data_IF_566953210112
#
_entry.id   IF_566953210112
#
_cell.length_a   1.000
_cell.length_b   1.000
_cell.length_c   1.000
_cell.angle_alpha   90.00
_cell.angle_beta   90.00
_cell.angle_gamma   90.00
#
_symmetry.space_group_name_H-M   'P 1'
#
loop_
_entity.id
_entity.type
_entity.pdbx_description
1 polymer ?
#
# COMPACT_ATOMS: atom_id res chain seq x y z
N UNK A 1 -7.35 -25.33 -27.09
CA UNK A 1 -6.92 -23.91 -27.35
C UNK A 1 -7.77 -22.95 -26.00
N UNK A 2 -8.52 -22.91 -25.25
CA UNK A 2 -8.96 -22.65 -24.22
C UNK A 2 -8.30 -22.58 -22.67
N UNK A 3 -8.11 -23.97 -22.87
CA UNK A 3 -7.11 -24.21 -21.82
C UNK A 3 -5.21 -23.42 -21.64
N UNK A 4 -5.01 -23.82 -23.07
CA UNK A 4 -3.57 -22.78 -23.30
C UNK A 4 -3.12 -21.29 -23.10
N UNK A 5 -4.40 -20.95 -23.23
CA UNK A 5 -5.07 -19.36 -23.34
C UNK A 5 -4.81 -19.32 -21.70
N UNK A 6 -5.78 -19.73 -21.27
CA UNK A 6 -5.74 -19.81 -19.93
C UNK A 6 -4.95 -19.77 -19.07
N UNK A 7 -3.91 -20.93 -19.24
CA UNK A 7 -2.47 -21.17 -18.52
C UNK A 7 -1.54 -19.94 -19.12
N UNK A 8 -1.44 -19.71 -20.40
CA UNK A 8 -0.65 -18.48 -20.62
C UNK A 8 -1.10 -17.22 -19.53
N UNK A 9 -2.32 -16.92 -19.40
CA UNK A 9 -2.68 -15.67 -18.80
C UNK A 9 -1.97 -15.46 -17.38
N UNK A 10 -2.31 -16.89 -16.91
CA UNK A 10 -2.01 -17.31 -15.67
C UNK A 10 -0.42 -17.29 -15.40
N UNK A 11 0.47 -17.62 -16.01
CA UNK A 11 1.76 -17.76 -15.85
C UNK A 11 2.28 -15.86 -16.21
N UNK A 12 2.13 -15.42 -17.26
CA UNK A 12 2.15 -13.83 -17.14
C UNK A 12 1.82 -13.12 -16.09
N UNK A 13 1.36 -13.42 -15.24
CA UNK A 13 0.39 -12.45 -14.66
C UNK A 13 0.99 -12.63 -13.20
N UNK A 14 1.35 -13.95 -12.73
CA UNK A 14 2.16 -14.59 -11.43
C UNK A 14 3.49 -14.12 -11.78
N UNK A 15 4.23 -13.31 -12.86
CA UNK A 15 5.31 -13.80 -13.49
C UNK A 15 6.10 -11.76 -13.76
N UNK A 16 4.91 -10.79 -13.98
CA UNK A 16 5.00 -9.42 -13.90
C UNK A 16 6.22 -8.86 -13.26
N UNK A 17 6.05 -8.92 -12.15
CA UNK A 17 7.73 -8.41 -11.45
C UNK A 17 9.01 -9.05 -12.00
N UNK A 18 8.82 -9.76 -12.09
CA UNK A 18 10.08 -11.17 -12.90
C UNK A 18 10.43 -10.19 -14.56
N UNK A 19 9.17 -10.30 -15.44
CA UNK A 19 9.15 -9.61 -16.32
C UNK A 19 10.30 -8.38 -16.73
N UNK A 20 9.14 -7.39 -15.69
CA UNK A 20 9.47 -5.87 -15.62
C UNK A 20 11.12 -5.98 -15.09
N UNK A 21 11.53 -6.81 -14.46
CA UNK A 21 13.12 -6.90 -13.80
C UNK A 21 13.56 -7.45 -15.35
N UNK A 22 13.89 -7.86 -15.72
CA UNK A 22 13.94 -8.46 -17.21
C UNK A 22 14.04 -7.49 -18.19
N UNK A 23 13.33 -6.40 -18.30
CA UNK A 23 12.95 -5.50 -19.27
C UNK A 23 13.89 -4.41 -18.73
N UNK A 24 14.46 -4.47 -17.65
CA UNK A 24 15.15 -3.60 -17.02
C UNK A 24 16.74 -3.38 -17.71
N UNK A 25 17.52 -5.00 -18.19
CA UNK A 25 18.44 -5.17 -18.64
C UNK A 25 18.71 -5.38 -19.81
N UNK A 26 17.13 -5.15 -20.84
CA UNK A 26 17.46 -5.45 -22.32
C UNK A 26 18.12 -4.42 -23.14
N UNK A 27 17.78 -2.68 -22.64
CA UNK A 27 18.21 -1.71 -23.30
C UNK A 27 19.68 -1.37 -22.88
N UNK A 28 20.10 -1.70 -21.68
CA UNK A 28 21.58 -1.22 -21.34
C UNK A 28 22.44 -2.60 -21.82
N UNK A 29 21.52 -3.68 -21.90
CA UNK A 29 22.80 -4.58 -22.70
C UNK A 29 22.93 -4.31 -23.63
N UNK A 30 21.45 -3.84 -24.80
CA UNK A 30 21.47 -3.87 -26.30
C UNK A 30 22.22 -2.67 -26.43
N UNK A 31 22.84 -1.76 -25.71
CA UNK A 31 23.76 -0.31 -25.93
C UNK A 31 25.18 -0.70 -25.95
N UNK A 32 25.11 -1.76 -24.27
CA UNK A 32 26.37 -2.39 -24.02
C UNK A 32 27.46 -3.18 -25.64
N UNK A 33 26.34 -4.17 -26.36
CA UNK A 33 26.41 -5.08 -27.35
C UNK A 33 26.96 -3.95 -28.23
N UNK A 34 25.89 -2.73 -28.42
CA UNK A 34 26.53 -1.93 -29.96
C UNK A 34 27.49 -1.67 -30.19
N UNK A 35 27.88 -0.96 -28.60
CA UNK A 35 29.18 -0.19 -28.39
C UNK A 35 30.69 -1.13 -28.51
N UNK A 36 30.35 -1.97 -27.88
CA UNK A 36 31.81 -3.29 -27.78
C UNK A 36 31.60 -3.86 -29.00
N UNK A 37 31.15 -3.51 -29.69
CA UNK A 37 31.00 -4.51 -31.30
C UNK A 37 31.11 -5.58 -31.48
N UNK A 38 29.92 -6.54 -30.04
CA UNK A 38 29.68 -7.79 -29.54
C UNK A 38 30.67 -8.50 -29.19
N UNK A 39 32.07 -8.28 -28.55
CA UNK A 39 32.96 -9.27 -28.13
C UNK A 39 32.02 -9.93 -26.89
N UNK A 40 32.58 -11.41 -26.90
CA UNK A 40 32.30 -12.30 -25.81
C UNK A 40 32.19 -12.18 -24.41
N UNK A 41 33.21 -10.90 -23.76
CA UNK A 41 32.96 -10.27 -22.63
C UNK A 41 32.12 -9.38 -22.76
N UNK A 42 31.31 -9.18 -23.93
CA UNK A 42 29.72 -7.97 -23.46
C UNK A 42 29.12 -8.99 -23.30
N UNK A 43 28.52 -9.59 -24.32
CA UNK A 43 27.99 -11.09 -24.18
C UNK A 43 27.64 -11.49 -23.02
N UNK A 44 28.92 -11.93 -21.85
CA UNK A 44 28.89 -12.29 -21.38
C UNK A 44 27.94 -11.47 -19.58
N UNK A 45 29.03 -10.27 -19.63
CA UNK A 45 28.76 -8.82 -19.13
C UNK A 45 26.40 -8.94 -18.88
N UNK A 46 26.63 -8.77 -20.17
CA UNK A 46 25.30 -8.43 -20.44
C UNK A 46 23.75 -10.06 -20.42
N UNK A 47 24.68 -11.53 -20.52
CA UNK A 47 23.76 -12.15 -19.69
C UNK A 47 24.00 -12.07 -18.37
N UNK A 48 25.09 -12.53 -17.73
CA UNK A 48 25.34 -12.14 -15.92
C UNK A 48 24.27 -10.97 -15.40
N UNK A 49 24.00 -9.80 -15.97
CA UNK A 49 23.62 -8.56 -15.80
C UNK A 49 22.19 -8.69 -15.60
N UNK A 50 21.64 -9.21 -17.27
CA UNK A 50 20.26 -9.75 -16.83
C UNK A 50 19.69 -10.83 -15.77
N UNK A 51 20.48 -11.86 -15.81
CA UNK A 51 20.11 -12.77 -14.46
C UNK A 51 20.17 -12.05 -13.22
N UNK A 52 20.77 -11.00 -12.47
CA UNK A 52 21.09 -10.40 -11.86
C UNK A 52 19.96 -9.44 -11.50
N UNK A 53 20.25 -8.82 -12.24
CA UNK A 53 18.98 -7.61 -12.11
C UNK A 53 17.28 -8.49 -11.84
N UNK A 54 17.16 -9.42 -12.61
CA UNK A 54 15.95 -10.28 -12.52
C UNK A 54 15.56 -10.56 -11.09
N UNK A 55 16.85 -10.78 -10.44
CA UNK A 55 17.11 -11.36 -8.75
C UNK A 55 17.14 -10.49 -7.93
N UNK A 56 18.14 -9.54 -8.20
CA UNK A 56 18.56 -8.55 -7.00
C UNK A 56 17.90 -7.24 -7.00
N UNK A 57 16.95 -6.76 -8.39
CA UNK A 57 16.25 -5.73 -8.29
C UNK A 57 14.92 -5.70 -7.56
N UNK A 58 14.22 -7.26 -7.73
CA UNK A 58 12.92 -7.40 -6.89
C UNK A 58 13.33 -7.38 -5.48
N UNK A 59 14.25 -8.03 -4.68
CA UNK A 59 15.12 -7.86 -3.51
C UNK A 59 15.23 -6.59 -3.11
N UNK A 60 16.37 -5.37 -3.77
CA UNK A 60 16.58 -4.51 -4.09
C UNK A 60 15.41 -3.64 -3.72
N UNK A 61 14.31 -3.69 -4.61
CA UNK A 61 12.88 -3.18 -4.27
C UNK A 61 12.08 -3.21 -2.75
N UNK A 62 12.31 -4.27 -2.65
CA UNK A 62 11.51 -5.31 -1.28
C UNK A 62 12.50 -4.39 -0.03
N UNK A 63 13.99 -4.01 -0.40
CA UNK A 63 14.35 -3.47 0.45
C UNK A 63 14.05 -2.06 0.68
N UNK A 64 14.12 -1.25 0.01
CA UNK A 64 13.82 -0.19 -0.59
C UNK A 64 12.36 0.39 -0.07
N UNK A 65 11.37 -0.53 -0.13
CA UNK A 65 10.14 -0.31 0.15
C UNK A 65 10.18 -0.35 1.92
N UNK A 66 11.14 -1.43 2.46
CA UNK A 66 10.71 -1.16 3.58
C UNK A 66 11.66 -0.20 4.43
N UNK A 67 12.67 -0.17 4.34
CA UNK A 67 13.35 1.29 4.80
C UNK A 67 12.70 2.55 4.76
N UNK A 68 11.95 2.53 3.50
CA UNK A 68 11.15 3.85 3.54
C UNK A 68 9.96 4.06 3.94
N UNK A 69 9.29 2.76 4.47
CA UNK A 69 8.25 2.43 5.11
C UNK A 69 8.99 2.58 6.59
N UNK A 70 9.78 2.02 7.30
CA UNK A 70 10.49 1.97 8.65
C UNK A 70 10.38 3.14 8.97
N UNK A 71 11.34 4.61 7.48
CA UNK A 71 11.18 5.70 8.23
C UNK A 71 10.03 6.32 8.53
N UNK A 72 9.21 6.45 7.81
CA UNK A 72 7.63 6.69 7.31
C UNK A 72 6.97 6.48 8.39
N UNK A 73 6.73 5.29 8.59
CA UNK A 73 6.16 4.94 10.16
C UNK A 73 6.79 5.19 11.67
N UNK A 74 8.34 5.49 11.90
CA UNK A 74 8.73 5.86 12.96
C UNK A 74 8.07 7.42 12.88
N UNK A 75 8.23 8.41 11.75
CA UNK A 75 8.69 9.83 12.09
C UNK A 75 7.35 10.06 12.17
N UNK A 76 5.99 9.34 11.56
CA UNK A 76 4.67 10.00 11.14
C UNK A 76 4.86 10.96 9.62
N UNK A 77 5.68 10.42 9.07
CA UNK A 77 6.00 11.90 7.88
C UNK A 77 6.26 11.29 6.75
N UNK A 78 6.42 11.92 5.69
CA UNK A 78 6.46 11.47 4.40
C UNK A 78 7.60 12.20 3.54
N UNK A 79 8.54 13.37 4.42
CA UNK A 79 9.65 13.87 3.82
C UNK A 79 11.15 12.84 3.88
N UNK A 80 11.09 12.09 5.19
CA UNK A 80 12.28 11.85 5.39
C UNK A 80 12.57 10.51 4.53
N UNK A 81 11.36 9.77 4.86
CA UNK A 81 11.57 8.31 3.94
C UNK A 81 11.52 9.25 2.15
N UNK A 82 11.56 9.88 1.83
CA UNK A 82 11.11 10.30 0.31
C UNK A 82 13.05 10.50 -0.06
N UNK A 83 13.46 11.26 1.26
CA UNK A 83 14.92 11.47 1.50
C UNK A 83 15.97 10.35 0.84
N UNK A 84 15.37 9.62 2.21
CA UNK A 84 16.16 8.40 2.45
C UNK A 84 16.26 7.58 1.05
N UNK A 85 15.19 6.84 -0.01
CA UNK A 85 14.84 6.72 -0.91
C UNK A 85 15.94 7.45 -2.42
N UNK A 86 16.03 8.56 -2.36
CA UNK A 86 16.61 9.07 -3.28
C UNK A 86 18.19 8.39 -3.12
N UNK A 87 19.08 8.12 -1.94
CA UNK A 87 20.03 7.92 -2.22
C UNK A 87 20.11 6.18 -2.36
N UNK A 88 19.32 5.42 -2.33
CA UNK A 88 19.12 4.47 -3.12
C UNK A 88 19.21 4.14 -4.55
N UNK A 89 18.83 5.25 -5.34
CA UNK A 89 18.66 5.63 -6.74
C UNK A 89 20.09 5.64 -7.33
N UNK A 90 21.00 6.25 -6.39
CA UNK A 90 23.04 6.27 -6.38
C UNK A 90 23.37 5.24 -7.23
N UNK A 91 23.33 3.83 -5.79
CA UNK A 91 23.99 2.85 -6.95
C UNK A 91 22.98 2.13 -8.27
N UNK A 92 21.99 2.33 -8.40
CA UNK A 92 21.20 1.95 -9.47
C UNK A 92 21.93 3.01 -10.62
N UNK A 93 21.87 4.34 -10.65
CA UNK A 93 22.74 4.76 -11.61
C UNK A 93 24.41 4.91 -11.80
N UNK A 94 25.21 4.95 -10.71
CA UNK A 94 26.19 4.42 -10.98
C UNK A 94 26.28 3.34 -11.76
N UNK A 95 25.65 1.79 -11.07
CA UNK A 95 26.14 0.63 -11.96
C UNK A 95 25.65 1.06 -13.77
N UNK A 96 23.95 1.14 -13.35
CA UNK A 96 23.86 1.60 -14.94
C UNK A 96 24.64 2.18 -16.12
N UNK A 97 25.23 3.49 -15.46
CA UNK A 97 26.03 4.35 -16.17
C UNK A 97 27.65 3.66 -16.33
N UNK A 98 28.09 2.97 -15.41
CA UNK A 98 29.56 2.33 -15.69
C UNK A 98 29.48 0.87 -16.80
N UNK A 99 27.52 0.52 -17.07
CA UNK A 99 27.93 -0.41 -17.39
C UNK A 99 27.44 0.26 -18.99
N UNK A 100 26.93 1.10 -18.67
CA UNK A 100 26.75 1.55 -20.27
C UNK A 100 28.19 2.33 -20.90
N UNK A 101 28.77 2.79 -20.20
CA UNK A 101 29.88 3.37 -20.51
C UNK A 101 31.43 2.37 -20.33
N UNK A 102 31.58 1.29 -20.30
CA UNK A 102 32.15 0.40 -20.17
C UNK A 102 33.59 -0.07 -20.98
N UNK A 103 33.25 1.10 -21.61
CA UNK A 103 34.50 1.82 -23.05
C UNK A 103 35.63 2.47 -22.30
N UNK A 104 36.76 1.99 -22.67
CA UNK A 104 37.76 2.85 -22.50
C UNK A 104 38.52 4.36 -22.92
N UNK A 105 38.13 5.12 -22.17
CA UNK A 105 38.29 6.88 -22.59
C UNK A 105 37.23 7.68 -22.27
N UNK A 106 35.95 7.27 -22.28
CA UNK A 106 34.68 8.08 -22.18
C UNK A 106 34.44 7.83 -20.52
N UNK A 107 33.77 9.36 -19.70
CA UNK A 107 33.65 9.73 -18.62
C UNK A 107 31.84 9.44 -18.62
N UNK A 108 31.41 8.70 -18.39
CA UNK A 108 30.00 8.47 -18.79
C UNK A 108 29.09 9.47 -19.08
N UNK A 109 29.63 10.88 -17.26
CA UNK A 109 28.60 11.78 -17.12
C UNK A 109 29.62 12.57 -16.61
N UNK A 110 29.57 14.07 -16.19
CA UNK A 110 30.09 14.64 -15.21
C UNK A 110 29.30 14.58 -13.86
N UNK A 111 29.88 15.11 -13.03
CA UNK A 111 29.05 15.21 -11.79
C UNK A 111 27.59 16.05 -11.61
N UNK A 112 27.29 16.84 -12.40
CA UNK A 112 26.05 17.24 -12.62
C UNK A 112 25.07 16.37 -13.57
N UNK A 113 25.60 15.32 -14.72
CA UNK A 113 24.72 14.91 -15.49
C UNK A 113 24.54 13.44 -14.38
N UNK A 114 25.09 13.20 -13.18
CA UNK A 114 25.08 11.91 -12.54
C UNK A 114 23.73 12.47 -11.76
N UNK A 115 24.18 14.06 -11.08
CA UNK A 115 23.15 14.17 -9.79
C UNK A 115 21.87 14.15 -10.78
N UNK A 116 21.40 14.36 -11.99
CA UNK A 116 20.47 14.79 -12.88
C UNK A 116 19.63 13.41 -12.93
N UNK A 117 20.48 12.73 -13.03
CA UNK A 117 20.07 11.17 -13.65
C UNK A 117 19.32 10.11 -12.17
N UNK A 118 20.21 10.90 -10.89
CA UNK A 118 19.39 10.33 -9.92
C UNK A 118 18.34 10.95 -9.44
N UNK A 119 18.15 12.41 -9.67
CA UNK A 119 16.84 12.76 -9.77
C UNK A 119 15.85 12.53 -10.77
N UNK A 120 15.99 12.27 -11.72
CA UNK A 120 15.11 11.72 -13.12
C UNK A 120 14.54 10.19 -12.40
N UNK A 121 15.80 9.12 -11.83
CA UNK A 121 14.97 8.02 -11.33
C UNK A 121 14.35 7.98 -10.24
N UNK A 122 14.87 9.65 -9.36
CA UNK A 122 13.86 9.51 -7.97
C UNK A 122 12.81 10.11 -8.47
N UNK A 123 12.44 11.02 -9.64
CA UNK A 123 10.98 11.48 -10.25
C UNK A 123 10.40 10.23 -10.59
N UNK A 124 10.99 9.32 -11.24
CA UNK A 124 10.13 8.07 -11.98
C UNK A 124 9.88 6.67 -11.09
N UNK A 125 10.37 6.94 -9.90
CA UNK A 125 9.91 6.44 -8.47
C UNK A 125 8.61 7.05 -7.85
N UNK A 126 8.61 8.35 -7.49
CA UNK A 126 7.79 9.30 -7.40
C UNK A 126 6.24 9.20 -7.94
N UNK A 127 6.23 9.35 -9.35
CA UNK A 127 5.30 8.68 -10.29
C UNK A 127 4.39 7.48 -10.02
N UNK A 128 5.31 6.28 -9.84
CA UNK A 128 4.84 4.64 -9.57
C UNK A 128 4.51 4.77 -8.25
N UNK A 129 4.65 5.40 -7.35
CA UNK A 129 4.15 5.57 -5.77
C UNK A 129 3.12 6.49 -6.02
N UNK A 130 2.99 7.28 -6.70
CA UNK A 130 1.60 8.09 -6.55
C UNK A 130 0.78 6.95 -7.55
N UNK A 131 0.93 6.64 -8.49
CA UNK A 131 0.33 5.76 -9.05
C UNK A 131 -0.62 4.56 -8.12
N UNK A 132 0.55 3.66 -7.56
CA UNK A 132 0.14 2.48 -6.75
C UNK A 132 -1.04 2.95 -5.46
N UNK A 133 -0.65 4.57 -5.00
CA UNK A 133 -1.44 5.09 -3.54
C UNK A 133 -2.94 5.50 -4.51
N UNK A 134 -2.88 5.93 -5.50
CA UNK A 134 -4.11 6.32 -6.11
C UNK A 134 -4.92 4.58 -6.51
N UNK A 135 -4.29 3.72 -6.10
CA UNK A 135 -4.68 2.21 -7.16
C UNK A 135 -4.60 1.64 -8.03
N UNK A 136 -3.88 2.31 -8.97
CA UNK A 136 -2.82 1.89 -10.44
C UNK A 136 -1.65 0.79 -10.24
N UNK A 137 -1.99 -0.14 -10.05
CA UNK A 137 -0.89 -1.39 -9.68
C UNK A 137 -0.41 -1.60 -8.21
N UNK A 138 0.42 -2.18 -7.95
CA UNK A 138 1.33 -2.22 -6.66
C UNK A 138 2.44 -1.17 -6.53
N UNK A 139 3.02 -1.02 -5.45
CA UNK A 139 4.09 -0.38 -5.23
C UNK A 139 5.27 -0.90 -5.55
N UNK A 140 5.19 -2.62 -4.99
CA UNK A 140 6.69 -2.90 -5.34
C UNK A 140 6.53 -3.42 -7.22
N UNK A 141 5.44 -3.72 -7.95
CA UNK A 141 5.81 -3.57 -9.73
C UNK A 141 5.87 -2.75 -10.15
N UNK A 142 5.18 -1.70 -9.25
CA UNK A 142 5.24 0.00 -9.72
C UNK A 142 6.86 0.65 -10.05
N UNK A 143 7.91 -0.06 -8.75
CA UNK A 143 8.90 0.00 -8.17
C UNK A 143 9.72 -0.66 -9.35
N UNK A 144 9.78 -1.46 -9.55
CA UNK A 144 10.73 -2.23 -10.23
C UNK A 144 10.43 -1.79 -11.65
N UNK A 145 9.11 -1.58 -12.64
CA UNK A 145 9.19 -0.85 -13.64
C UNK A 145 9.74 0.47 -13.78
N UNK A 146 9.74 1.52 -12.58
CA UNK A 146 10.60 2.95 -12.54
C UNK A 146 11.73 2.43 -12.12
N UNK A 147 12.25 1.43 -11.74
CA UNK A 147 13.75 1.43 -11.94
C UNK A 147 14.27 0.74 -13.43
N UNK A 148 13.16 -0.12 -14.21
CA UNK A 148 13.67 -0.36 -15.45
C UNK A 148 13.96 0.53 -16.22
N UNK A 149 12.97 2.02 -16.42
CA UNK A 149 12.76 3.05 -16.89
C UNK A 149 13.56 3.58 -16.54
N UNK A 150 14.19 3.23 -15.17
CA UNK A 150 15.41 4.19 -15.01
C UNK A 150 16.80 4.07 -15.60
N UNK A 151 16.79 2.24 -16.01
CA UNK A 151 18.37 2.06 -16.35
C UNK A 151 18.02 2.73 -17.68
N UNK A 152 16.99 2.40 -18.56
CA UNK A 152 16.55 2.68 -19.64
C UNK A 152 17.35 4.27 -19.98
N UNK A 153 16.48 5.03 -19.59
CA UNK A 153 17.04 6.39 -19.50
C UNK A 153 18.47 7.14 -19.21
N UNK A 154 19.18 6.41 -18.37
CA UNK A 154 20.85 6.23 -18.32
C UNK A 154 21.01 5.80 -19.33
N UNK A 155 20.96 4.56 -19.86
CA UNK A 155 21.57 3.92 -21.28
C UNK A 155 21.58 5.24 -22.68
N UNK A 156 20.22 5.43 -22.87
CA UNK A 156 19.77 6.63 -23.58
C UNK A 156 20.61 7.79 -23.61
N UNK A 157 20.61 8.41 -22.33
CA UNK A 157 21.36 9.93 -21.92
C UNK A 157 23.06 9.73 -22.51
N UNK A 158 23.21 8.44 -22.72
CA UNK A 158 24.75 8.32 -22.80
C UNK A 158 24.96 8.23 -24.52
N UNK A 159 24.02 8.16 -25.27
CA UNK A 159 23.61 7.70 -26.60
C UNK A 159 23.25 9.21 -27.39
N UNK A 160 22.00 9.76 -26.78
CA UNK A 160 21.29 10.59 -27.07
C UNK A 160 21.14 11.84 -26.13
N UNK A 161 21.83 13.23 -26.44
CA UNK A 161 21.36 14.29 -25.70
C UNK A 161 19.94 14.72 -25.63
N UNK A 162 19.18 14.26 -26.41
CA UNK A 162 17.78 14.84 -26.28
C UNK A 162 17.22 13.68 -25.17
N UNK A 163 17.51 12.99 -24.91
CA UNK A 163 17.16 12.12 -23.53
C UNK A 163 17.57 12.80 -22.22
N UNK A 164 18.47 13.70 -21.91
CA UNK A 164 18.44 14.61 -20.97
C UNK A 164 17.57 15.32 -20.73
N UNK A 165 16.81 15.88 -21.52
CA UNK A 165 15.44 16.55 -21.34
C UNK A 165 14.91 16.24 -20.59
N UNK A 166 14.05 15.18 -21.14
CA UNK A 166 13.35 14.07 -20.22
C UNK A 166 13.73 13.47 -19.10
N UNK A 167 15.34 13.16 -18.52
CA UNK A 167 15.99 13.30 -17.11
C UNK A 167 15.31 14.90 -16.38
N UNK A 168 15.71 16.02 -17.26
CA UNK A 168 15.33 17.14 -16.57
C UNK A 168 13.93 17.20 -15.86
N UNK A 169 12.91 16.96 -17.27
CA UNK A 169 11.33 16.48 -16.50
C UNK A 169 11.17 15.93 -15.21
N UNK A 170 11.62 14.69 -15.48
CA UNK A 170 11.52 14.03 -14.23
C UNK A 170 12.52 14.20 -12.76
N UNK A 171 13.33 14.99 -13.52
CA UNK A 171 14.10 15.80 -12.44
C UNK A 171 12.86 17.45 -11.05
N UNK A 172 12.60 17.49 -12.40
CA UNK A 172 11.44 18.42 -11.85
C UNK A 172 10.49 17.62 -11.18
N UNK A 173 9.79 16.20 -11.73
CA UNK A 173 8.82 15.75 -10.98
C UNK A 173 9.59 15.35 -9.94
N UNK A 174 10.54 15.46 -9.21
CA UNK A 174 11.24 14.67 -8.18
C UNK A 174 11.10 16.02 -7.31
N UNK A 175 11.68 17.05 -7.44
CA UNK A 175 12.05 18.60 -6.82
C UNK A 175 10.12 18.46 -6.42
N UNK A 176 9.46 18.81 -7.42
CA UNK A 176 8.32 18.83 -7.07
C UNK A 176 7.38 18.25 -6.21
N UNK A 177 7.74 16.63 -6.06
CA UNK A 177 7.25 15.91 -4.96
C UNK A 177 8.28 15.62 -3.51
N UNK A 178 9.24 16.35 -3.23
CA UNK A 178 9.79 16.46 -2.32
C UNK A 178 9.30 17.90 -1.90
N UNK A 179 9.22 18.83 -2.12
CA UNK A 179 8.65 20.22 -1.79
C UNK A 179 7.12 19.80 -1.67
N UNK A 180 6.03 19.39 -2.25
CA UNK A 180 4.85 18.80 -1.55
C UNK A 180 5.09 18.02 -0.48
N UNK A 181 5.98 17.34 -0.73
CA UNK A 181 6.01 16.19 1.26
C UNK A 181 6.64 17.37 2.23
N UNK A 182 7.43 18.19 2.12
CA UNK A 182 8.09 19.23 2.96
C UNK A 182 6.90 20.30 3.36
N UNK A 183 5.93 20.62 2.28
CA UNK A 183 4.74 21.30 2.87
C UNK A 183 3.54 20.58 3.23
N UNK A 184 3.39 19.41 3.39
CA UNK A 184 2.86 18.95 3.76
C UNK A 184 3.19 18.19 5.13
N UNK A 185 4.21 17.75 5.58
CA UNK A 185 5.04 17.46 6.50
C UNK A 185 5.03 19.18 7.38
N UNK A 186 5.29 20.12 7.16
CA UNK A 186 4.91 21.34 7.55
C UNK A 186 3.68 21.70 8.42
N UNK A 187 2.53 21.41 7.27
CA UNK A 187 1.41 21.28 7.90
C UNK A 187 0.74 20.82 8.58
N UNK A 188 1.77 19.40 8.94
CA UNK A 188 1.23 18.79 9.93
C UNK A 188 1.45 19.51 11.52
N UNK A 189 2.49 20.07 11.05
CA UNK A 189 3.14 20.66 12.66
C UNK A 189 2.02 22.50 12.66
N UNK A 190 2.29 23.36 11.64
CA UNK A 190 1.65 24.01 11.72
C UNK A 190 0.16 24.05 11.07
N UNK A 191 -1.07 24.35 11.37
CA UNK A 191 -2.22 24.12 11.20
C UNK A 191 -2.92 25.19 12.18
N UNK A 192 -4.20 25.38 11.45
CA UNK A 192 -5.03 26.00 12.24
C UNK A 192 -5.97 25.72 13.33
N UNK A 193 -6.12 26.09 14.37
CA UNK A 193 -7.42 25.61 15.25
C UNK A 193 -8.51 25.72 14.69
N UNK A 194 -9.21 24.65 14.17
CA UNK A 194 -10.65 25.03 13.59
C UNK A 194 -10.57 23.82 12.47
N UNK A 195 -12.21 23.78 12.22
CA UNK A 195 -12.75 23.29 11.01
C UNK A 195 -13.04 21.53 11.54
N UNK A 196 -12.51 20.90 10.59
CA UNK A 196 -13.20 19.24 10.60
C UNK A 196 -12.28 18.70 10.24
N UNK A 197 -12.44 17.18 11.04
CA UNK A 197 -11.41 15.94 11.23
C UNK A 197 -12.07 15.00 10.33
N UNK A 198 -11.33 14.23 9.45
CA UNK A 198 -11.48 12.90 8.85
C UNK A 198 -10.94 12.27 9.17
N UNK A 199 -10.78 11.01 9.67
CA UNK A 199 -10.14 9.69 9.63
C UNK A 199 -11.07 8.09 9.01
N UNK A 200 -9.86 7.66 7.85
CA UNK A 200 -9.90 6.70 7.35
C UNK A 200 -9.38 5.61 7.92
N UNK A 201 -9.93 4.37 7.97
CA UNK A 201 -9.51 3.04 7.21
C UNK A 201 -9.07 2.54 8.13
N UNK A 202 -9.94 2.32 9.66
CA UNK A 202 -9.92 1.94 10.43
C UNK A 202 -11.14 1.71 11.23
N UNK A 203 -10.92 -0.08 12.60
CA UNK A 203 -11.50 -0.50 13.13
C UNK A 203 -12.11 -1.78 13.69
N UNK A 204 -11.11 -2.54 12.85
CA UNK A 204 -11.68 -3.68 13.85
C UNK A 204 -10.76 -5.05 14.94
N UNK A 205 -11.56 -4.51 15.96
CA UNK A 205 -12.73 -4.04 16.82
C UNK A 205 -12.03 -2.70 17.22
N UNK A 206 -12.76 -1.98 17.35
CA UNK A 206 -12.80 -0.40 17.91
C UNK A 206 -12.44 -0.46 19.63
N UNK A 207 -11.25 -0.26 19.98
CA UNK A 207 -10.27 0.09 20.93
C UNK A 207 -10.52 1.55 21.86
N UNK A 208 -10.56 1.58 22.92
CA UNK A 208 -10.87 2.77 24.02
C UNK A 208 -9.64 3.97 23.58
N UNK A 209 -8.61 3.48 23.26
CA UNK A 209 -7.48 4.26 22.50
C UNK A 209 -7.86 5.20 21.73
N UNK A 210 -8.16 4.55 20.88
CA UNK A 210 -8.73 4.99 19.39
C UNK A 210 -9.40 6.37 19.61
N UNK A 211 -10.88 5.92 20.31
CA UNK A 211 -11.64 6.86 21.16
C UNK A 211 -11.25 8.14 21.68
N UNK A 212 -10.21 7.68 22.24
CA UNK A 212 -9.29 8.85 23.21
C UNK A 212 -8.67 9.80 22.19
N UNK A 213 -7.64 8.95 21.26
CA UNK A 213 -7.46 9.58 20.02
C UNK A 213 -8.05 10.81 19.44
N UNK A 214 -9.48 10.37 19.62
CA UNK A 214 -10.61 11.37 18.78
C UNK A 214 -11.11 12.58 19.52
N UNK A 215 -10.94 11.96 20.40
CA UNK A 215 -11.50 13.25 21.93
C UNK A 215 -10.12 14.18 21.55
N UNK A 216 -8.71 13.60 21.74
CA UNK A 216 -7.53 14.66 22.00
C UNK A 216 -7.15 15.47 20.55
N UNK A 217 -7.81 14.59 19.35
CA UNK A 217 -7.93 15.51 18.23
C UNK A 217 -8.82 16.67 18.51
N UNK A 218 -9.93 16.50 18.47
CA UNK A 218 -11.17 16.98 18.37
C UNK A 218 -10.61 18.06 19.50
N UNK A 219 -10.40 18.23 20.88
CA UNK A 219 -9.57 19.46 21.35
C UNK A 219 -8.48 20.15 21.15
N UNK A 220 -7.38 19.13 20.88
CA UNK A 220 -6.14 20.00 20.42
C UNK A 220 -6.36 20.30 19.33
N UNK A 221 -7.04 20.45 18.44
CA UNK A 221 -6.94 20.83 16.86
C UNK A 221 -8.20 22.09 17.01
N UNK A 222 -9.14 21.91 18.05
CA UNK A 222 -10.44 22.51 17.73
C UNK A 222 -11.23 22.25 16.54
N UNK A 223 -11.46 21.00 16.52
CA UNK A 223 -12.70 20.55 15.76
C UNK A 223 -13.73 21.01 15.76
N UNK A 224 -14.46 21.03 15.00
CA UNK A 224 -16.36 20.77 15.05
C UNK A 224 -16.72 19.62 15.00
N UNK A 225 -15.90 18.77 14.27
CA UNK A 225 -16.50 17.61 13.91
C UNK A 225 -15.61 16.29 13.56
N UNK A 226 -15.55 15.37 13.82
CA UNK A 226 -14.85 14.30 12.74
C UNK A 226 -15.69 13.61 12.20
N UNK A 227 -15.09 12.83 10.68
CA UNK A 227 -15.56 12.32 9.93
C UNK A 227 -14.88 10.74 9.94
N UNK A 228 -15.51 9.82 10.14
CA UNK A 228 -14.67 8.67 10.22
C UNK A 228 -15.16 7.89 9.48
N UNK A 229 -15.23 6.75 8.49
CA UNK A 229 -14.92 6.35 7.57
C UNK A 229 -14.48 5.19 7.42
N UNK A 230 -15.31 4.09 7.64
CA UNK A 230 -15.27 2.57 7.69
C UNK A 230 -15.24 1.79 6.45
N UNK A 231 -13.84 1.25 5.85
CA UNK A 231 -13.21 0.52 4.42
C UNK A 231 -14.33 -0.56 4.08
N UNK A 232 -15.17 -0.74 3.39
CA UNK A 232 -15.81 -1.93 2.93
C UNK A 232 -14.74 -3.39 2.37
N UNK A 233 -13.85 -2.78 1.58
CA UNK A 233 -12.64 -3.45 1.13
C UNK A 233 -11.66 -2.81 0.28
N UNK A 234 -10.34 -2.94 1.17
CA UNK A 234 -9.18 -2.04 0.34
C UNK A 234 -9.37 -1.84 -1.29
N UNK A 235 -9.23 -1.43 -2.14
CA UNK A 235 -9.66 -1.11 -3.46
C UNK A 235 -8.03 -2.35 -3.99
N UNK A 236 -6.94 -2.07 -3.34
CA UNK A 236 -6.41 -3.38 -4.00
C UNK A 236 -6.66 -4.32 -3.45
N UNK A 237 -7.62 -4.77 -2.94
CA UNK A 237 -7.83 -6.14 -2.62
C UNK A 237 -9.00 -6.42 -3.58
N UNK A 238 -9.80 -5.81 -3.77
CA UNK A 238 -10.44 -5.93 -4.71
C UNK A 238 -9.82 -5.97 -5.97
N UNK A 239 -8.99 -5.08 -6.75
CA UNK A 239 -8.49 -5.79 -8.10
C UNK A 239 -7.64 -6.81 -7.87
N UNK A 240 -6.98 -7.25 -6.42
CA UNK A 240 -6.48 -8.94 -6.61
C UNK A 240 -7.64 -9.78 -7.02
N UNK A 241 -8.81 -9.13 -6.08
CA UNK A 241 -9.87 -10.58 -6.42
C UNK A 241 -10.36 -10.87 -7.56
N UNK A 242 -10.54 -9.50 -8.60
CA UNK A 242 -11.09 -10.13 -10.01
C UNK A 242 -10.28 -10.24 -10.75
N UNK A 243 -8.77 -9.99 -10.06
CA UNK A 243 -7.53 -10.85 -11.07
C UNK A 243 -7.91 -12.37 -10.48
N UNK A 244 -8.14 -13.08 -9.52
CA UNK A 244 -7.96 -14.11 -9.12
C UNK A 244 -6.73 -14.59 -8.15
N UNK A 245 -6.21 -13.06 -8.30
CA UNK A 245 -4.77 -13.39 -7.24
C UNK A 245 -5.30 -13.85 -5.42
N UNK A 246 -6.03 -12.98 -5.18
CA UNK A 246 -6.71 -13.71 -3.56
C UNK A 246 -8.23 -14.02 -4.07
N UNK A 247 -8.45 -14.98 -3.18
CA UNK A 247 -9.90 -15.56 -2.58
C UNK A 247 -10.20 -14.62 -1.10
N UNK A 248 -11.41 -15.04 -1.14
CA UNK A 248 -12.32 -15.22 0.57
C UNK A 248 -12.99 -16.28 0.58
N UNK A 249 -12.92 -16.20 1.78
CA UNK A 249 -13.24 -17.66 3.07
C UNK A 249 -14.20 -16.72 3.83
N UNK A 250 -15.46 -17.26 4.46
CA UNK A 250 -15.57 -17.17 5.64
C UNK A 250 -15.44 -17.94 6.92
N UNK A 251 -14.87 -17.29 8.01
CA UNK A 251 -15.01 -17.56 9.30
C UNK A 251 -15.34 -16.71 10.56
N UNK A 252 -16.29 -17.26 11.41
CA UNK A 252 -16.72 -16.81 12.63
C UNK A 252 -17.25 -15.11 12.36
N UNK A 253 -17.99 -15.18 10.89
CA UNK A 253 -18.26 -13.50 10.87
C UNK A 253 -17.74 -13.21 10.29
N UNK A 254 -16.21 -13.46 9.66
CA UNK A 254 -15.39 -12.64 9.05
C UNK A 254 -15.28 -13.14 7.93
N UNK A 255 -14.52 -12.41 7.03
CA UNK A 255 -14.04 -12.50 5.67
C UNK A 255 -12.66 -12.72 6.17
N UNK A 256 -12.22 -13.94 5.89
CA UNK A 256 -10.58 -14.25 5.74
C UNK A 256 -10.06 -14.52 4.11
N UNK A 257 -8.98 -13.81 3.90
CA UNK A 257 -8.72 -13.52 2.56
C UNK A 257 -7.42 -14.39 2.73
N UNK A 258 -7.57 -15.17 1.68
CA UNK A 258 -6.17 -16.12 1.15
C UNK A 258 -5.43 -15.78 -0.14
N UNK A 259 -3.79 -15.66 -0.45
CA UNK A 259 -3.58 -16.28 -1.89
C UNK A 259 -3.74 -17.00 -2.30
N UNK A 260 -3.98 -16.89 -3.62
CA UNK A 260 -4.28 -18.05 -4.51
C UNK A 260 -2.97 -18.21 -5.39
N UNK A 261 -2.62 -19.39 -6.15
CA UNK A 261 -1.80 -19.67 -7.26
C UNK A 261 -1.24 -18.71 -7.58
N UNK A 262 -2.49 -17.38 -8.18
CA UNK A 262 -1.96 -16.37 -9.24
C UNK A 262 -1.43 -15.48 -8.10
N UNK A 263 -0.99 -15.38 -7.21
CA UNK A 263 -0.33 -14.87 -6.47
C UNK A 263 0.95 -14.10 -6.63
N UNK A 264 1.31 -13.22 -7.17
CA UNK A 264 2.46 -12.27 -7.41
C UNK A 264 3.49 -12.57 -5.90
N UNK A 265 4.59 -13.79 -5.51
CA UNK A 265 5.19 -13.55 -4.80
C UNK A 265 5.99 -12.75 -4.02
N UNK A 266 5.50 -11.23 -4.91
CA UNK A 266 6.87 -9.84 -4.73
C UNK A 266 5.85 -9.29 -3.46
N UNK A 267 4.56 -9.42 -4.48
CA UNK A 267 3.56 -8.83 -3.78
C UNK A 267 2.93 -9.15 -2.56
N UNK A 268 2.56 -7.96 -1.47
CA UNK A 268 2.37 -8.24 -0.24
C UNK A 268 0.81 -7.44 -0.26
N UNK A 269 -0.14 -8.29 -0.33
CA UNK A 269 -1.42 -8.68 -0.36
C UNK A 269 -2.13 -7.99 0.69
N UNK A 270 -1.39 -8.24 2.19
CA UNK A 270 -2.39 -8.40 3.37
C UNK A 270 -1.83 -7.71 4.62
N UNK A 271 -1.17 -6.63 3.96
CA UNK A 271 -0.02 -5.46 4.98
C UNK A 271 -0.87 -5.04 5.81
N UNK A 272 -2.15 -4.99 6.29
CA UNK A 272 -3.04 -4.47 7.20
C UNK A 272 -3.61 -5.73 7.57
N UNK A 273 -3.56 -6.91 7.68
CA UNK A 273 -3.93 -8.49 8.30
C UNK A 273 -4.93 -8.78 6.92
N UNK A 274 -5.11 -10.01 7.15
CA UNK A 274 -5.96 -10.83 6.56
C UNK A 274 -7.89 -11.04 6.74
N UNK A 275 -8.18 -10.31 7.94
CA UNK A 275 -9.29 -10.77 8.76
C UNK A 275 -9.86 -9.82 9.14
N UNK A 276 -11.59 -9.62 8.45
CA UNK A 276 -12.07 -8.04 8.57
C UNK A 276 -13.22 -8.50 8.80
N UNK A 277 -14.19 -7.90 9.76
CA UNK A 277 -16.14 -7.91 9.54
C UNK A 277 -16.05 -7.75 8.46
N UNK A 278 -17.53 -8.16 8.11
CA UNK A 278 -18.51 -7.43 7.16
C UNK A 278 -18.44 -5.91 7.09
N UNK A 279 -18.56 -4.86 6.13
CA UNK A 279 -18.93 -3.64 6.11
C UNK A 279 -19.73 -3.36 7.54
N UNK A 280 -20.88 -3.73 6.86
CA UNK A 280 -22.14 -3.46 7.98
C UNK A 280 -21.71 -3.79 9.50
N UNK A 281 -21.50 -4.65 9.56
CA UNK A 281 -20.87 -4.84 11.40
C UNK A 281 -20.52 -3.79 11.54
N UNK A 282 -18.79 -3.60 10.94
CA UNK A 282 -17.89 -2.68 11.34
C UNK A 282 -18.34 -1.44 11.44
N UNK A 283 -19.40 -0.67 10.50
CA UNK A 283 -19.76 0.19 10.83
C UNK A 283 -20.74 0.36 12.00
N UNK A 284 -21.72 -0.66 12.35
CA UNK A 284 -22.27 -0.49 12.96
C UNK A 284 -21.49 -0.62 15.01
N UNK A 285 -20.36 -1.67 14.53
CA UNK A 285 -19.49 -1.49 15.81
C UNK A 285 -18.54 -0.14 16.09
N UNK A 286 -18.38 0.61 14.94
CA UNK A 286 -17.76 2.05 14.98
C UNK A 286 -19.32 2.85 15.30
N UNK A 287 -20.31 3.02 15.44
CA UNK A 287 -21.21 3.12 15.77
C UNK A 287 -21.85 3.66 17.42
N UNK A 288 -21.63 2.40 17.78
CA UNK A 288 -22.00 1.78 18.97
C UNK A 288 -20.66 2.83 19.48
N UNK A 289 -19.40 2.53 19.37
CA UNK A 289 -18.10 2.44 20.38
C UNK A 289 -18.04 4.67 19.89
N UNK A 290 -18.53 4.97 19.31
CA UNK A 290 -18.96 6.51 19.57
C UNK A 290 -19.54 7.12 20.24
N UNK A 291 -20.92 6.32 20.04
CA UNK A 291 -22.09 6.38 21.22
C UNK A 291 -22.19 5.92 22.28
N UNK A 292 -21.12 4.86 22.68
CA UNK A 292 -20.57 4.92 24.40
C UNK A 292 -19.52 5.64 24.88
N UNK A 293 -19.24 6.26 23.81
CA UNK A 293 -17.87 7.42 24.34
C UNK A 293 -18.55 8.64 24.23
N UNK A 294 -19.75 9.06 24.46
CA UNK A 294 -20.65 10.07 24.41
C UNK A 294 -19.94 11.29 23.28
N UNK A 295 -18.95 10.89 21.94
CA UNK A 295 -18.73 11.39 20.94
C UNK A 295 -19.84 11.68 19.74
N UNK A 296 -20.96 11.20 19.70
CA UNK A 296 -21.88 11.09 19.14
C UNK A 296 -22.42 12.78 18.21
N UNK A 297 -22.41 13.69 18.95
CA UNK A 297 -22.47 14.97 18.81
C UNK A 297 -21.58 15.81 17.57
N UNK A 298 -20.47 15.17 17.92
CA UNK A 298 -19.09 15.81 17.39
C UNK A 298 -17.74 14.61 16.31
N UNK A 299 -18.42 13.18 16.86
CA UNK A 299 -18.05 12.09 15.65
C UNK A 299 -19.06 11.79 15.21
N UNK A 300 -18.92 11.78 13.25
CA UNK A 300 -19.90 11.10 12.28
C UNK A 300 -19.19 10.33 11.81
N UNK A 301 -19.72 8.87 11.84
CA UNK A 301 -19.37 7.92 10.97
C UNK A 301 -20.70 7.97 9.69
N UNK A 302 -19.71 8.44 8.67
CA UNK A 302 -19.77 7.72 7.43
C UNK A 302 -20.21 6.63 6.56
N UNK A 303 -21.15 6.72 6.21
CA UNK A 303 -21.86 5.52 5.25
C UNK A 303 -21.87 5.91 3.75
N UNK A 304 -20.61 5.95 2.72
CA UNK A 304 -20.26 6.45 1.60
C UNK A 304 -20.02 5.00 1.10
N UNK A 305 -20.19 3.81 0.38
CA UNK A 305 -19.58 2.60 0.10
C UNK A 305 -19.53 3.17 -0.95
N UNK A 306 -20.76 3.40 -2.24
CA UNK A 306 -20.48 3.91 -3.55
C UNK A 306 -19.60 4.76 -4.25
N UNK A 307 -19.29 6.06 -3.34
CA UNK A 307 -18.32 6.57 -3.27
C UNK A 307 -16.75 5.94 -3.12
N UNK A 308 -16.37 5.53 -2.06
CA UNK A 308 -15.16 4.63 -1.57
C UNK A 308 -14.99 3.53 -3.00
N UNK A 309 -16.24 2.97 -3.20
CA UNK A 309 -15.90 1.64 -4.50
C UNK A 309 -16.07 2.69 -5.98
N UNK A 310 -15.86 3.70 -6.15
CA UNK A 310 -15.69 4.20 -7.35
C UNK A 310 -14.10 5.20 -7.16
N UNK A 311 -14.30 5.68 -6.26
CA UNK A 311 -13.23 6.77 -6.22
C UNK A 311 -11.85 6.61 -5.10
N UNK A 312 -12.52 5.83 -3.94
CA UNK A 312 -11.77 5.14 -2.80
C UNK A 312 -11.56 6.22 -1.89
N UNK A 313 -10.71 6.65 -0.98
CA UNK A 313 -10.22 7.53 -0.12
C UNK A 313 -10.47 9.24 0.09
N UNK A 314 -10.07 9.28 -1.74
CA UNK A 314 -9.80 10.76 -2.26
C UNK A 314 -11.62 11.11 -2.58
N UNK A 315 -12.43 9.54 -3.17
CA UNK A 315 -13.54 10.62 -3.29
C UNK A 315 -14.29 10.62 -1.77
N UNK A 316 -14.04 10.09 -0.82
CA UNK A 316 -14.73 10.51 0.33
C UNK A 316 -14.21 11.80 0.89
N UNK A 317 -12.99 11.90 0.57
CA UNK A 317 -12.17 13.17 1.20
C UNK A 317 -12.86 14.16 0.76
N UNK A 318 -13.15 14.08 -0.86
CA UNK A 318 -14.08 15.10 -1.94
C UNK A 318 -15.44 15.67 -1.59
N UNK A 319 -15.93 14.26 -1.17
CA UNK A 319 -16.99 14.34 -1.03
C UNK A 319 -17.28 15.28 0.51
N UNK A 320 -16.31 14.93 1.90
CA UNK A 320 -16.14 15.78 3.06
C UNK A 320 -15.93 17.04 2.41
N UNK A 321 -14.75 17.52 1.85
CA UNK A 321 -14.17 18.81 1.34
C UNK A 321 -15.22 19.53 0.61
N UNK A 322 -16.00 18.72 -0.22
CA UNK A 322 -17.30 19.50 -0.80
C UNK A 322 -18.47 19.98 0.36
N UNK A 323 -18.79 19.10 1.53
CA UNK A 323 -19.90 19.79 2.53
C UNK A 323 -19.40 20.52 3.35
N UNK A 324 -18.12 21.05 3.53
CA UNK A 324 -17.30 21.76 4.26
C UNK A 324 -16.46 22.65 3.69
N UNK A 325 -16.93 23.65 2.42
CA UNK A 325 -16.25 24.25 1.53
C UNK A 325 -16.15 25.56 2.81
N UNK A 326 -14.54 25.93 2.12
CA UNK A 326 -14.01 27.02 3.15
C UNK A 326 -13.42 26.75 4.40
N UNK A 327 -13.36 25.25 5.12
CA UNK A 327 -13.06 25.19 6.36
C UNK A 327 -11.82 24.53 6.26
N UNK A 328 -10.70 24.46 6.65
CA UNK A 328 -9.69 23.50 7.22
C UNK A 328 -10.30 21.93 7.15
N UNK A 329 -9.74 21.28 6.57
CA UNK A 329 -9.67 19.25 6.50
C UNK A 329 -8.44 18.94 7.43
N UNK A 330 -8.36 18.90 8.36
CA UNK A 330 -7.37 17.61 9.51
C UNK A 330 -7.53 16.20 8.99
N UNK A 331 -6.56 15.63 8.41
CA UNK A 331 -6.61 14.20 8.08
C UNK A 331 -6.00 13.65 9.10
N UNK A 332 -6.32 12.41 10.03
CA UNK A 332 -6.00 11.74 10.83
C UNK A 332 -5.47 10.41 10.37
N UNK A 333 -4.38 10.34 10.26
CA UNK A 333 -3.50 9.02 10.18
C UNK A 333 -3.11 7.85 11.24
N UNK A 334 -2.65 6.81 11.14
CA UNK A 334 -2.04 6.47 12.37
C UNK A 334 -0.59 6.18 11.65
N UNK A 335 0.54 5.42 12.83
CA UNK A 335 1.86 5.40 12.30
C UNK A 335 2.17 3.88 11.91
N UNK A 336 1.08 3.25 11.66
CA UNK A 336 1.38 2.04 10.82
C UNK A 336 0.64 2.05 9.43
N UNK A 337 1.54 0.88 8.56
CA UNK A 337 1.04 1.11 7.22
C UNK A 337 0.12 1.36 6.58
N UNK A 338 -1.25 1.14 7.02
CA UNK A 338 -2.31 1.54 6.45
C UNK A 338 -2.85 3.29 6.91
N UNK A 339 -2.09 3.58 7.84
CA UNK A 339 -2.83 5.02 8.06
C UNK A 339 -1.51 5.62 7.37
N UNK A 340 -0.11 5.22 7.01
CA UNK A 340 0.65 5.86 6.39
C UNK A 340 0.60 5.94 4.52
N UNK A 341 -0.44 4.98 4.27
CA UNK A 341 -1.11 4.76 3.14
C UNK A 341 -2.30 6.07 3.21
N UNK A 342 -2.80 6.33 4.03
CA UNK A 342 -3.94 7.40 4.14
C UNK A 342 -3.12 8.56 4.31
N UNK A 343 -1.94 8.82 4.58
CA UNK A 343 -0.86 10.03 4.98
C UNK A 343 -0.42 10.23 3.25
N UNK A 344 -0.09 9.56 3.12
CA UNK A 344 0.19 9.36 1.17
C UNK A 344 -0.85 10.18 0.54
N UNK A 345 -2.37 9.46 0.87
CA UNK A 345 -2.96 10.47 -0.32
C UNK A 345 -3.10 11.71 0.55
N UNK A 346 -3.30 12.27 1.46
CA UNK A 346 -3.79 13.30 2.38
C UNK A 346 -2.53 14.60 1.23
N UNK A 347 -1.25 14.06 1.10
CA UNK A 347 -0.16 14.48 0.68
C UNK A 347 -0.59 14.63 -0.63
N UNK A 348 -1.32 14.54 -1.58
CA UNK A 348 -1.14 14.33 -3.24
C UNK A 348 -2.82 15.01 -3.22
N UNK A 349 -3.49 14.99 -1.76
CA UNK A 349 -4.96 15.84 -2.26
C UNK A 349 -5.15 17.56 -2.15
N UNK A 350 -3.87 17.96 -1.61
CA UNK A 350 -3.52 19.46 -1.40
C UNK A 350 -4.43 19.74 -0.47
N UNK A 351 -3.95 20.43 0.54
CA UNK A 351 -4.60 21.88 1.48
C UNK A 351 -5.36 20.53 2.66
N UNK A 352 -5.13 19.85 2.67
CA UNK A 352 -5.06 18.70 3.95
C UNK A 352 -4.08 19.08 5.34
N UNK A 353 -4.36 19.15 6.33
CA UNK A 353 -3.49 19.07 7.50
C UNK A 353 -3.04 17.77 8.03
N UNK A 354 -2.26 17.10 7.90
CA UNK A 354 -1.83 15.88 8.24
C UNK A 354 -1.83 16.29 9.65
N UNK A 355 -2.86 14.82 10.82
CA UNK A 355 -2.66 14.47 12.52
C UNK A 355 -2.01 13.60 12.36
N UNK A 356 -0.89 13.23 12.58
CA UNK A 356 0.12 11.78 12.40
C UNK A 356 -0.49 11.29 14.17
N UNK A 357 -1.20 10.77 14.40
CA UNK A 357 -1.16 9.45 15.88
C UNK A 357 -0.83 8.37 16.12
N UNK A 358 0.51 8.79 16.65
CA UNK A 358 1.50 7.80 16.75
C UNK A 358 1.01 6.83 18.35
N UNK A 359 0.45 5.67 17.82
CA UNK A 359 0.09 4.51 19.19
C UNK A 359 1.18 4.41 19.82
N UNK A 360 1.78 4.54 21.03
CA UNK A 360 2.08 4.04 22.34
C UNK A 360 1.62 2.96 22.71
N UNK A 361 0.52 2.70 22.78
CA UNK A 361 -0.48 1.57 23.16
C UNK A 361 -0.15 0.29 22.73
N UNK A 362 0.87 -0.97 23.12
CA UNK A 362 0.65 -2.13 22.49
C UNK A 362 -0.21 -3.11 22.42
N UNK A 363 -1.32 -2.48 22.24
CA UNK A 363 -3.01 -3.04 22.24
C UNK A 363 -3.00 -3.32 20.95
N UNK A 364 -2.95 -5.18 20.77
CA UNK A 364 -2.90 -5.51 19.31
C UNK A 364 -4.56 -5.72 19.06
N UNK A 365 -4.75 -6.10 17.89
CA UNK A 365 -6.14 -6.18 17.39
C UNK A 365 -6.35 -8.10 17.89
N UNK A 366 -4.90 -8.76 17.90
CA UNK A 366 -5.20 -10.10 18.18
C UNK A 366 -5.16 -10.52 19.46
N UNK A 367 -5.02 -9.52 20.29
CA UNK A 367 -5.72 -9.72 21.66
C UNK A 367 -6.62 -9.70 22.03
N UNK A 368 -7.38 -8.57 21.50
CA UNK A 368 -9.07 -9.04 21.95
C UNK A 368 -9.41 -9.78 21.27
N UNK A 369 -9.42 -10.30 19.85
CA UNK A 369 -9.67 -11.20 19.33
C UNK A 369 -9.36 -12.80 20.04
N UNK A 370 -8.21 -12.48 20.86
CA UNK A 370 -7.72 -13.68 21.79
C UNK A 370 -8.57 -13.76 23.36
N UNK A 371 -9.47 -12.48 23.38
CA UNK A 371 -10.20 -13.07 24.81
C UNK A 371 -9.81 -11.89 25.38
N UNK A 372 -9.06 -10.64 25.22
CA UNK A 372 -8.99 -9.79 26.19
C UNK A 372 -9.93 -8.60 26.39
N UNK A 373 -10.45 -8.45 27.54
CA UNK A 373 -11.79 -8.03 27.91
C UNK A 373 -11.04 -6.39 28.81
N UNK A 374 -11.93 -5.43 28.53
CA UNK A 374 -11.89 -4.16 29.22
C UNK A 374 -11.29 -3.13 28.07
N UNK A 375 -11.16 -3.26 27.03
CA UNK A 375 -10.10 -2.32 25.74
C UNK A 375 -11.20 -2.07 24.77
N UNK A 376 -12.30 -2.86 24.24
CA UNK A 376 -13.29 -2.17 23.77
C UNK A 376 -14.47 -1.48 24.61
N UNK A 377 -15.60 -0.65 23.37
CA UNK A 377 -16.40 -0.15 24.11
C UNK A 377 -17.16 -1.32 24.92
N UNK A 378 -18.21 -0.29 25.80
CA UNK A 378 -19.31 -1.04 26.29
C UNK A 378 -20.24 -2.22 25.63
N UNK A 379 -21.04 -1.84 24.58
CA UNK A 379 -21.67 -2.41 23.25
C UNK A 379 -20.33 -3.30 22.24
N UNK A 380 -19.53 -2.96 21.98
CA UNK A 380 -18.79 -3.58 21.73
C UNK A 380 -18.51 -4.91 22.04
N UNK A 381 -17.92 -4.70 23.38
CA UNK A 381 -17.45 -5.93 24.47
C UNK A 381 -18.67 -6.60 24.77
N UNK A 382 -19.84 -6.65 25.25
CA UNK A 382 -21.03 -7.61 24.82
C UNK A 382 -21.68 -8.39 23.38
N UNK A 383 -21.35 -7.60 22.01
CA UNK A 383 -20.94 -8.21 20.91
C UNK A 383 -19.85 -8.86 20.97
N UNK A 384 -18.83 -8.84 21.43
CA UNK A 384 -17.55 -9.77 21.53
C UNK A 384 -17.78 -10.79 22.29
N UNK A 385 -18.60 -10.70 23.34
CA UNK A 385 -18.82 -11.99 24.31
C UNK A 385 -20.07 -12.96 23.40
N UNK A 386 -21.35 -12.07 23.22
CA UNK A 386 -22.09 -12.85 22.27
C UNK A 386 -21.51 -13.69 20.98
N UNK A 387 -20.99 -12.89 20.32
CA UNK A 387 -20.13 -13.73 19.21
C UNK A 387 -19.03 -14.78 19.17
N UNK A 388 -18.57 -14.79 21.12
CA UNK A 388 -17.82 -15.92 20.95
C UNK A 388 -18.37 -17.58 21.57
N UNK A 389 -19.94 -16.71 22.48
CA UNK A 389 -20.66 -17.71 22.37
C UNK A 389 -21.32 -17.86 21.16
N UNK A 390 -21.52 -17.83 20.45
CA UNK A 390 -21.92 -17.98 19.00
C UNK A 390 -23.55 -17.67 18.89
N UNK A 391 -23.75 -16.57 19.88
CA UNK A 391 -25.39 -16.34 20.00
C UNK A 391 -25.13 -14.94 18.69
N UNK A 392 -26.86 -14.57 18.22
CA UNK A 392 -26.73 -13.23 17.85
C UNK A 392 -26.74 -12.13 18.59
N UNK A 393 -26.60 -10.82 18.10
CA UNK A 393 -26.71 -9.96 18.71
C UNK A 393 -27.11 -8.29 17.85
N UNK A 394 -28.10 -8.23 18.87
CA UNK A 394 -29.04 -6.84 18.67
C UNK A 394 -28.33 -5.59 18.86
N UNK A 395 -27.97 -4.52 17.85
CA UNK A 395 -26.90 -3.38 18.19
C UNK A 395 -28.05 -2.71 18.40
N UNK A 396 -27.97 -1.49 19.21
CA UNK A 396 -29.06 -0.22 20.01
C UNK A 396 -29.53 0.72 18.58
N UNK A 397 -29.00 0.53 17.14
CA UNK A 397 -29.61 0.98 15.95
C UNK A 397 -30.10 0.22 15.40
N UNK A 398 -30.81 -1.09 15.74
CA UNK A 398 -31.67 -1.99 15.10
C UNK A 398 -31.09 -2.86 13.96
N UNK A 399 -29.90 -2.66 14.00
CA UNK A 399 -28.99 -3.80 13.37
C UNK A 399 -28.50 -5.10 14.09
N UNK A 400 -29.07 -6.26 13.36
CA UNK A 400 -28.88 -7.59 14.13
C UNK A 400 -28.14 -8.54 13.67
N UNK A 401 -27.06 -8.85 14.09
CA UNK A 401 -25.65 -9.78 13.77
C UNK A 401 -26.56 -11.37 14.02
N UNK A 402 -26.48 -11.70 12.87
CA UNK A 402 -27.09 -13.42 12.93
C UNK A 402 -25.63 -14.19 12.81
N UNK A 403 -25.77 -15.19 14.14
CA UNK A 403 -24.27 -15.71 13.47
C UNK A 403 -24.65 -17.11 12.99
N UNK A 404 -23.84 -16.72 11.44
CA UNK A 404 -24.40 -17.70 10.48
C UNK A 404 -24.47 -18.90 11.08
N UNK A 405 -25.26 -19.70 11.21
CA UNK A 405 -25.32 -21.11 11.44
C UNK A 405 -25.43 -22.06 9.99
N UNK A 406 -24.33 -22.25 9.27
CA UNK A 406 -24.26 -22.87 8.09
C UNK A 406 -22.93 -22.66 7.86
N UNK A 407 -22.13 -24.15 7.72
CA UNK A 407 -22.80 -25.64 7.77
C UNK A 407 -21.98 -26.62 8.77
N UNK A 408 -22.12 -26.88 9.47
CA UNK A 408 -21.76 -28.74 9.35
C UNK A 408 -22.30 -29.06 8.39
N UNK A 409 -21.45 -29.72 7.50
CA UNK A 409 -21.36 -30.57 6.23
C UNK A 409 -20.98 -31.72 7.28
N UNK A 410 -22.32 -32.53 6.73
CA UNK A 410 -21.98 -34.04 7.55
C UNK A 410 -20.90 -34.19 6.62
N UNK A 411 -19.71 -35.25 7.30
CA UNK A 411 -18.90 -35.81 7.43
C UNK A 411 -19.54 -37.20 6.52
N UNK A 412 -20.19 -37.16 5.49
CA UNK A 412 -20.17 -38.46 4.89
C UNK A 412 -19.50 -38.12 2.87
N UNK A 413 -18.65 -39.13 3.26
CA UNK A 413 -18.23 -39.79 1.76
C UNK A 413 -17.15 -38.87 1.02
N UNK A 414 -15.58 -38.41 1.21
CA UNK A 414 -14.71 -38.63 0.49
C UNK A 414 -14.03 -40.12 0.85
N UNK A 415 -13.98 -41.20 0.20
CA UNK A 415 -13.79 -42.32 0.21
C UNK A 415 -12.46 -42.82 0.68
N UNK A 416 -12.46 -43.60 1.82
CA UNK A 416 -11.03 -44.27 1.99
C UNK A 416 -10.70 -44.79 0.60
N UNK A 417 -9.50 -43.93 -0.29
CA UNK A 417 -8.46 -44.80 -0.87
C UNK A 417 -7.34 -46.01 0.28
N UNK A 418 -8.26 -47.25 0.33
CA UNK A 418 -7.33 -47.89 0.77
C UNK A 418 -6.12 -48.11 -0.47
N UNK A 419 -5.11 -47.86 0.57
CA UNK A 419 -3.97 -48.17 0.26
C UNK A 419 -3.61 -49.53 0.44
N UNK A 420 -3.56 -50.12 -1.09
CA UNK A 420 -3.25 -51.54 -0.93
C UNK A 420 -1.41 -51.62 -1.48
N UNK A 421 -1.06 -52.20 -0.64
CA UNK A 421 0.20 -52.74 -0.37
C UNK A 421 0.27 -54.13 -1.29
N UNK A 422 0.36 -54.13 -2.72
CA UNK A 422 0.86 -55.17 -3.36
C UNK A 422 2.31 -55.34 -3.01
N UNK A 423 2.51 -56.75 -2.04
CA UNK A 423 3.87 -57.34 -1.60
C UNK A 423 3.59 -58.61 -2.80
N UNK A 424 5.32 -59.11 -3.01
CA UNK A 424 5.45 -60.12 -3.38
C UNK A 424 5.26 -59.71 -5.03
N UNK A 425 6.38 -60.37 -5.88
CA UNK A 425 7.43 -61.62 -5.93
C UNK A 425 8.57 -60.16 -6.58
#
# INVERSE_FOLDING_TARGET
MKSARLFELRFISSQKSRIYALAATVLPTLVVWLRSGGSIESVSVSVIGIFASAWLLVRFSAWMIRVDDAINLRSGRVTPGRLVRTGFHVPVVVVCAILTNAHPGSSAFDTTGYCLLVAASSGMHAIAFGLAYHGHGDRAGNLILSLAISSWLVAACAIERSALFFAGLCGIVFVAHLVMGMLSDLRSIRYPRKGIGVFFGTFNPVHKTHLQILHDVLDSRRLERIYVHCTTVPKLHRLALERGEIEISHDAGMRVYSKTDRADPAKNYFPTGNRFYEYELRRELLRASVTDSDLGDRVTVLDLPDIYERDGFIGVLNEVKRRHRGLPVHGLHGSDTGGMWVRHLFDDSGWIYPCAVVRSDQVSATAIRGGAIGLTSKTVEQFLAAARSGDDFDFPSGYRFEQTRDQARPQSECGQKTVRRAVTE
#
